data_IF_199033920162
#
_entry.id   IF_199033920162
#
_cell.length_a   1.000
_cell.length_b   1.000
_cell.length_c   1.000
_cell.angle_alpha   90.00
_cell.angle_beta   90.00
_cell.angle_gamma   90.00
#
_symmetry.space_group_name_H-M   'P 1'
#
loop_
_entity.id
_entity.type
_entity.pdbx_description
1 polymer ?
#
# COMPACT_ATOMS: atom_id res chain seq x y z
N UNK A 1 18.61 23.16 -22.93
CA UNK A 1 17.87 21.70 -23.17
C UNK A 1 16.39 21.58 -22.47
N UNK A 2 15.61 20.83 -22.78
CA UNK A 2 14.69 20.34 -21.97
C UNK A 2 14.66 19.37 -21.37
N UNK A 3 14.25 19.36 -20.19
CA UNK A 3 14.17 17.78 -19.75
C UNK A 3 13.01 16.71 -20.02
N UNK A 4 13.95 15.86 -19.77
CA UNK A 4 13.41 14.18 -20.30
C UNK A 4 12.94 13.61 -19.16
N UNK A 5 11.65 13.30 -19.22
CA UNK A 5 10.47 12.56 -18.23
C UNK A 5 10.42 11.08 -18.30
N UNK A 6 11.15 10.77 -18.00
CA UNK A 6 10.87 9.02 -17.25
C UNK A 6 9.94 8.60 -16.52
N UNK A 7 8.37 7.96 -17.06
CA UNK A 7 7.53 7.53 -16.33
C UNK A 7 7.78 5.71 -16.50
N UNK A 8 8.26 5.39 -15.07
CA UNK A 8 8.54 3.77 -14.83
C UNK A 8 7.16 3.25 -14.03
N UNK A 9 6.90 2.15 -14.68
CA UNK A 9 5.32 1.54 -13.76
C UNK A 9 6.24 0.59 -12.93
N UNK A 10 6.18 0.65 -11.90
CA UNK A 10 6.70 -0.48 -10.84
C UNK A 10 5.74 -1.07 -9.87
N UNK A 11 6.00 -2.42 -9.71
CA UNK A 11 4.85 -3.04 -9.07
C UNK A 11 4.84 -3.37 -7.61
N UNK A 12 6.61 -3.31 -7.43
CA UNK A 12 7.13 -3.00 -6.06
C UNK A 12 8.22 -2.18 -5.59
N UNK A 13 8.71 -1.70 -4.24
CA UNK A 13 9.59 -0.83 -4.14
C UNK A 13 11.15 -1.10 -4.65
N UNK A 14 10.96 -2.63 -4.81
CA UNK A 14 12.44 -3.37 -5.38
C UNK A 14 12.55 -2.69 -6.64
N UNK A 15 11.65 -2.68 -7.60
CA UNK A 15 12.09 -1.96 -8.76
C UNK A 15 12.32 -0.96 -9.06
N UNK A 16 11.73 0.23 -8.42
CA UNK A 16 11.99 1.11 -7.98
C UNK A 16 13.61 1.67 -7.94
N UNK A 17 14.14 0.51 -6.72
CA UNK A 17 15.83 1.04 -6.72
C UNK A 17 16.64 0.27 -7.50
N UNK A 18 16.17 -0.41 -8.29
CA UNK A 18 16.74 -1.29 -9.23
C UNK A 18 17.04 0.03 -10.59
N UNK A 19 15.92 0.77 -10.75
CA UNK A 19 16.03 2.03 -11.91
C UNK A 19 16.53 3.22 -11.15
N UNK A 20 16.59 3.58 -9.82
CA UNK A 20 17.75 4.78 -9.11
C UNK A 20 18.82 3.96 -9.29
N UNK A 21 19.39 2.61 -9.36
CA UNK A 21 20.77 1.91 -9.13
C UNK A 21 20.88 2.57 -10.89
N UNK A 22 20.05 2.28 -12.05
CA UNK A 22 20.51 2.25 -13.23
C UNK A 22 20.86 3.59 -13.39
N UNK A 23 19.91 4.73 -13.11
CA UNK A 23 19.87 5.97 -13.35
C UNK A 23 21.35 6.19 -12.81
N UNK A 24 21.48 6.52 -11.84
CA UNK A 24 22.74 6.83 -10.64
C UNK A 24 24.07 5.72 -11.64
N UNK A 25 24.12 4.30 -12.07
CA UNK A 25 25.28 4.14 -12.79
C UNK A 25 25.54 4.66 -14.48
N UNK A 26 24.75 5.51 -14.66
CA UNK A 26 24.48 6.53 -16.06
C UNK A 26 24.73 7.98 -15.52
N UNK A 27 24.79 8.20 -13.92
CA UNK A 27 25.60 9.73 -13.79
C UNK A 27 24.61 10.51 -14.61
N UNK A 28 23.37 10.17 -14.46
CA UNK A 28 22.05 11.01 -14.90
C UNK A 28 21.89 11.59 -13.55
N UNK A 29 21.21 12.66 -14.18
CA UNK A 29 20.81 13.33 -12.61
C UNK A 29 19.48 13.55 -12.74
N UNK A 30 18.41 12.82 -11.58
CA UNK A 30 16.99 12.27 -11.80
C UNK A 30 16.58 12.39 -10.10
N UNK A 31 15.40 13.01 -10.58
CA UNK A 31 14.03 13.08 -9.27
C UNK A 31 13.12 12.23 -9.50
N UNK A 32 13.03 11.88 -8.29
CA UNK A 32 11.97 10.71 -8.13
C UNK A 32 10.97 11.40 -7.48
N UNK A 33 9.93 11.81 -8.60
CA UNK A 33 8.53 11.88 -8.18
C UNK A 33 7.23 10.65 -7.70
N UNK A 34 7.44 10.54 -6.40
CA UNK A 34 6.71 10.04 -6.03
C UNK A 34 5.11 10.21 -6.19
N UNK A 35 4.39 9.92 -7.17
CA UNK A 35 3.25 9.59 -7.22
C UNK A 35 2.34 9.67 -5.83
N UNK A 36 1.78 10.63 -5.07
CA UNK A 36 1.23 10.90 -4.04
C UNK A 36 0.41 9.22 -4.09
N UNK A 37 -0.22 8.73 -3.24
CA UNK A 37 -0.69 7.59 -2.67
C UNK A 37 -2.43 8.37 -2.96
N UNK A 38 -3.13 7.43 -4.44
CA UNK A 38 -4.30 8.01 -4.28
C UNK A 38 -5.28 8.11 -3.26
N UNK A 39 -5.37 9.34 -2.40
CA UNK A 39 -6.59 9.36 -1.44
C UNK A 39 -7.69 9.08 -1.82
N UNK A 40 -8.19 8.42 -1.84
CA UNK A 40 -9.85 8.06 -1.67
C UNK A 40 -10.51 9.43 -1.14
N UNK A 41 -11.49 9.96 -1.94
CA UNK A 41 -12.81 10.81 -0.93
C UNK A 41 -13.40 9.70 -0.24
N UNK A 42 -13.94 10.67 0.90
CA UNK A 42 -15.06 10.05 1.67
C UNK A 42 -16.19 9.54 1.32
N UNK A 43 -16.77 9.82 0.07
CA UNK A 43 -17.64 9.36 -0.78
C UNK A 43 -16.92 7.74 -1.07
N UNK A 44 -15.70 7.81 -1.73
CA UNK A 44 -14.93 6.96 -2.82
C UNK A 44 -14.94 5.67 -1.47
N UNK A 45 -14.57 6.00 -0.22
CA UNK A 45 -14.21 4.87 0.79
C UNK A 45 -15.87 4.61 1.12
N UNK A 46 -16.81 5.51 1.63
CA UNK A 46 -17.88 4.59 1.60
C UNK A 46 -18.77 3.87 0.63
N UNK A 47 -18.26 4.21 -0.66
CA UNK A 47 -18.62 3.21 -1.90
C UNK A 47 -18.44 1.55 -1.70
N UNK A 48 -16.70 1.61 -1.29
CA UNK A 48 -16.28 0.87 -1.21
C UNK A 48 -16.44 -0.31 0.11
N UNK A 49 -16.95 0.51 1.37
CA UNK A 49 -16.96 0.18 2.70
C UNK A 49 -18.56 -0.42 2.26
N UNK A 50 -19.37 0.00 1.82
CA UNK A 50 -20.53 -0.80 1.10
C UNK A 50 -21.03 -2.23 0.28
N UNK A 51 -19.72 -1.94 -0.26
CA UNK A 51 -19.57 -3.04 -1.68
C UNK A 51 -19.06 -4.09 -0.71
N UNK A 52 -17.89 -4.26 -0.14
CA UNK A 52 -17.15 -4.82 0.83
C UNK A 52 -18.20 -5.20 1.89
N UNK A 53 -19.05 -6.16 2.30
CA UNK A 53 -20.12 -6.75 2.97
C UNK A 53 -19.04 -7.18 4.68
N UNK A 54 -18.82 -5.79 4.32
CA UNK A 54 -17.84 -6.17 6.08
C UNK A 54 -18.30 -6.20 7.30
N UNK A 55 -19.50 -6.93 7.22
CA UNK A 55 -20.27 -7.38 8.05
C UNK A 55 -18.73 -7.50 9.39
N UNK A 56 -19.07 -7.21 10.43
CA UNK A 56 -17.90 -6.53 11.31
C UNK A 56 -18.04 -7.56 12.13
N UNK A 57 -19.91 -7.95 12.40
CA UNK A 57 -19.56 -8.95 12.84
C UNK A 57 -19.60 -10.94 12.15
N UNK A 58 -18.98 -10.28 11.15
CA UNK A 58 -17.69 -11.89 10.25
C UNK A 58 -16.59 -12.18 10.83
N UNK A 59 -15.85 -10.56 11.25
CA UNK A 59 -14.74 -10.70 11.33
C UNK A 59 -14.28 -10.58 13.19
N UNK A 60 -15.29 -10.46 13.74
CA UNK A 60 -15.10 -10.54 15.25
C UNK A 60 -14.32 -11.59 15.95
N UNK A 61 -14.52 -12.90 14.65
CA UNK A 61 -14.18 -13.94 15.27
C UNK A 61 -12.55 -13.92 16.09
N UNK A 62 -11.77 -13.60 15.42
CA UNK A 62 -10.29 -13.64 15.56
C UNK A 62 -10.16 -12.92 17.08
N UNK A 63 -10.31 -11.66 17.80
CA UNK A 63 -10.35 -11.23 18.70
C UNK A 63 -11.18 -12.10 20.17
N UNK A 64 -12.51 -12.57 19.65
CA UNK A 64 -13.18 -13.75 20.62
C UNK A 64 -12.76 -14.73 20.79
N UNK A 65 -11.97 -15.31 19.67
CA UNK A 65 -10.83 -16.45 19.64
C UNK A 65 -9.81 -16.42 20.61
N UNK A 66 -9.71 -15.20 20.15
CA UNK A 66 -8.06 -14.66 21.03
C UNK A 66 -8.45 -15.08 23.02
N UNK A 67 -9.63 -14.31 22.78
CA UNK A 67 -10.53 -13.92 24.64
C UNK A 67 -10.40 -15.76 24.70
N UNK A 68 -10.90 -16.28 23.96
CA UNK A 68 -11.28 -17.55 24.87
C UNK A 68 -9.96 -18.61 24.64
N UNK A 69 -8.92 -18.83 23.69
CA UNK A 69 -7.93 -19.29 23.50
C UNK A 69 -6.66 -18.58 25.48
N UNK A 70 -6.64 -17.41 25.58
CA UNK A 70 -6.08 -16.80 26.66
C UNK A 70 -6.94 -17.55 28.12
N UNK A 71 -7.86 -17.22 27.90
CA UNK A 71 -8.71 -17.30 29.40
C UNK A 71 -8.88 -18.73 29.37
N UNK A 72 -8.65 -19.94 28.22
CA UNK A 72 -8.61 -21.48 28.37
C UNK A 72 -7.19 -22.05 28.80
N UNK A 73 -6.38 -20.97 28.55
CA UNK A 73 -4.71 -21.71 28.87
C UNK A 73 -4.13 -20.98 30.16
N UNK A 74 -4.97 -19.48 31.19
CA UNK A 74 -4.36 -18.99 32.03
C UNK A 74 -2.95 -17.90 31.21
N UNK A 75 -3.00 -18.08 30.07
CA UNK A 75 -1.90 -17.12 29.93
C UNK A 75 -2.10 -15.29 30.05
#
# INVERSE_FOLDING_TARGET
>A
MQAINITAYTEDASQIEAVKAFMKALKIKFEIANLKPYELSAEQQQILDSQINLDKSLYTNAESIYKDLKKKHEL
#
